data_IF_374175727123
#
_entry.id   IF_374175727123
#
_cell.length_a   1.000
_cell.length_b   1.000
_cell.length_c   1.000
_cell.angle_alpha   90.00
_cell.angle_beta   90.00
_cell.angle_gamma   90.00
#
_symmetry.space_group_name_H-M   'P 1'
#
loop_
_entity.id
_entity.type
_entity.pdbx_description
1 polymer ?
2 water ?
#
# COMPACT_ATOMS: atom_id res chain seq x y z
N UNK A 1 -23.19 2.99 -2.79
CA UNK A 1 -22.19 3.93 -2.20
C UNK A 1 -22.01 3.67 -0.71
N UNK A 2 -20.81 3.90 -0.19
CA UNK A 2 -20.62 3.89 1.28
C UNK A 2 -21.35 5.19 1.74
N UNK A 3 -22.26 5.15 2.73
CA UNK A 3 -22.76 6.54 2.96
C UNK A 3 -21.76 7.42 3.74
N UNK A 4 -22.01 8.71 3.77
CA UNK A 4 -21.00 9.69 4.30
C UNK A 4 -21.37 10.15 5.71
N UNK A 5 -20.52 9.81 6.66
CA UNK A 5 -20.76 10.21 8.05
C UNK A 5 -20.40 11.69 8.18
N UNK A 6 -20.84 12.32 9.27
CA UNK A 6 -20.52 13.73 9.48
C UNK A 6 -19.03 13.94 9.66
N UNK A 7 -18.28 12.85 9.89
CA UNK A 7 -16.82 12.78 10.18
C UNK A 7 -15.98 12.90 8.95
N UNK A 8 -16.60 13.15 7.80
CA UNK A 8 -15.93 12.75 6.59
C UNK A 8 -16.02 13.74 5.45
N UNK A 9 -14.87 14.23 5.02
CA UNK A 9 -14.90 15.21 3.91
C UNK A 9 -15.43 14.54 2.66
N UNK A 10 -15.85 15.34 1.67
CA UNK A 10 -16.19 14.73 0.38
C UNK A 10 -15.00 13.96 -0.15
N UNK A 11 -13.80 14.51 -0.03
CA UNK A 11 -12.65 13.87 -0.59
C UNK A 11 -12.43 12.50 0.05
N UNK A 12 -12.52 12.46 1.38
CA UNK A 12 -12.34 11.17 2.08
C UNK A 12 -13.42 10.19 1.66
N UNK A 13 -14.64 10.69 1.55
CA UNK A 13 -15.78 9.84 1.17
C UNK A 13 -15.58 9.25 -0.25
N UNK A 14 -15.14 10.07 -1.20
CA UNK A 14 -14.90 9.54 -2.56
C UNK A 14 -13.78 8.50 -2.54
N UNK A 15 -12.74 8.72 -1.73
CA UNK A 15 -11.66 7.74 -1.65
C UNK A 15 -12.22 6.42 -1.06
N UNK A 16 -13.04 6.51 0.00
CA UNK A 16 -13.55 5.28 0.65
C UNK A 16 -14.44 4.52 -0.34
N UNK A 17 -15.25 5.26 -1.10
CA UNK A 17 -16.08 4.62 -2.12
C UNK A 17 -15.25 3.97 -3.23
N UNK A 18 -14.17 4.61 -3.67
CA UNK A 18 -13.31 3.99 -4.65
C UNK A 18 -12.71 2.68 -4.12
N UNK A 19 -12.31 2.69 -2.85
CA UNK A 19 -11.73 1.47 -2.27
C UNK A 19 -12.76 0.34 -2.28
N UNK A 20 -13.96 0.62 -1.81
CA UNK A 20 -15.00 -0.38 -1.80
C UNK A 20 -15.35 -0.92 -3.19
N UNK A 21 -15.45 -0.02 -4.16
CA UNK A 21 -15.75 -0.43 -5.51
C UNK A 21 -14.63 -1.28 -6.11
N UNK A 22 -13.37 -0.91 -5.82
CA UNK A 22 -12.27 -1.71 -6.32
C UNK A 22 -12.29 -3.12 -5.71
N UNK A 23 -12.47 -3.19 -4.40
CA UNK A 23 -12.53 -4.51 -3.74
C UNK A 23 -13.67 -5.35 -4.33
N UNK A 24 -14.82 -4.70 -4.58
CA UNK A 24 -15.97 -5.43 -5.20
C UNK A 24 -15.60 -5.97 -6.60
N UNK A 25 -14.86 -5.18 -7.37
CA UNK A 25 -14.42 -5.63 -8.68
C UNK A 25 -13.47 -6.81 -8.57
N UNK A 26 -12.54 -6.75 -7.61
CA UNK A 26 -11.61 -7.87 -7.39
C UNK A 26 -12.38 -9.14 -7.00
N UNK A 27 -13.36 -8.99 -6.12
CA UNK A 27 -14.19 -10.14 -5.68
C UNK A 27 -14.95 -10.75 -6.88
N UNK A 28 -15.48 -9.89 -7.76
CA UNK A 28 -16.19 -10.38 -8.94
C UNK A 28 -15.26 -11.23 -9.83
N UNK A 29 -13.97 -10.86 -9.84
CA UNK A 29 -12.97 -11.58 -10.63
C UNK A 29 -12.41 -12.82 -9.92
N UNK A 30 -12.88 -13.12 -8.71
CA UNK A 30 -12.44 -14.29 -7.98
C UNK A 30 -11.27 -14.13 -7.03
N UNK A 31 -10.83 -12.89 -6.78
CA UNK A 31 -9.79 -12.63 -5.82
C UNK A 31 -10.37 -12.63 -4.42
N UNK A 32 -9.73 -13.35 -3.51
CA UNK A 32 -10.22 -13.51 -2.15
C UNK A 32 -9.13 -13.14 -1.15
N UNK A 33 -8.03 -12.52 -1.61
CA UNK A 33 -6.90 -12.25 -0.76
C UNK A 33 -7.06 -11.01 0.14
N UNK A 34 -7.16 -11.19 1.45
CA UNK A 34 -7.16 -10.04 2.35
C UNK A 34 -5.93 -9.17 2.28
N UNK A 35 -4.79 -9.78 1.98
CA UNK A 35 -3.54 -9.04 1.83
C UNK A 35 -3.72 -8.02 0.71
N UNK A 36 -4.29 -8.46 -0.41
CA UNK A 36 -4.49 -7.54 -1.53
C UNK A 36 -5.55 -6.49 -1.19
N UNK A 37 -6.65 -6.91 -0.58
CA UNK A 37 -7.69 -5.93 -0.14
C UNK A 37 -7.11 -4.87 0.83
N UNK A 38 -6.23 -5.30 1.72
CA UNK A 38 -5.62 -4.39 2.68
C UNK A 38 -4.79 -3.32 1.97
N UNK A 39 -4.11 -3.74 0.90
CA UNK A 39 -3.26 -2.79 0.14
C UNK A 39 -4.17 -1.71 -0.42
N UNK A 40 -5.32 -2.11 -0.98
CA UNK A 40 -6.24 -1.12 -1.50
C UNK A 40 -6.72 -0.21 -0.37
N UNK A 41 -7.03 -0.79 0.79
CA UNK A 41 -7.51 0.01 1.90
C UNK A 41 -6.49 0.99 2.47
N UNK A 42 -5.20 0.77 2.20
CA UNK A 42 -4.14 1.66 2.67
C UNK A 42 -3.83 2.77 1.65
N UNK A 43 -4.40 2.67 0.45
CA UNK A 43 -4.10 3.64 -0.60
C UNK A 43 -4.54 5.04 -0.21
N UNK A 44 -3.85 6.08 -0.69
CA UNK A 44 -4.17 7.45 -0.27
C UNK A 44 -4.83 8.31 -1.35
N UNK A 45 -4.89 7.82 -2.59
CA UNK A 45 -5.57 8.53 -3.66
C UNK A 45 -6.41 7.54 -4.47
N UNK A 46 -7.41 8.05 -5.15
CA UNK A 46 -8.23 7.23 -6.03
C UNK A 46 -7.37 6.62 -7.16
N UNK A 47 -6.40 7.38 -7.68
CA UNK A 47 -5.56 6.83 -8.73
C UNK A 47 -4.70 5.66 -8.21
N UNK A 48 -4.21 5.73 -6.96
CA UNK A 48 -3.50 4.58 -6.40
C UNK A 48 -4.44 3.38 -6.29
N UNK A 49 -5.66 3.59 -5.82
CA UNK A 49 -6.65 2.49 -5.77
C UNK A 49 -6.82 1.88 -7.18
N UNK A 50 -6.98 2.73 -8.20
CA UNK A 50 -7.21 2.22 -9.54
C UNK A 50 -6.02 1.39 -10.00
N UNK A 51 -4.82 1.89 -9.72
CA UNK A 51 -3.61 1.21 -10.20
C UNK A 51 -3.43 -0.13 -9.48
N UNK A 52 -3.63 -0.16 -8.15
CA UNK A 52 -3.58 -1.41 -7.43
C UNK A 52 -4.57 -2.41 -8.02
N UNK A 53 -5.82 -1.97 -8.14
CA UNK A 53 -6.87 -2.83 -8.68
C UNK A 53 -6.51 -3.35 -10.08
N UNK A 54 -6.10 -2.43 -10.96
CA UNK A 54 -5.79 -2.84 -12.34
C UNK A 54 -4.65 -3.85 -12.42
N UNK A 55 -3.60 -3.64 -11.62
CA UNK A 55 -2.47 -4.58 -11.66
C UNK A 55 -2.88 -5.96 -11.15
N UNK A 56 -3.69 -6.00 -10.09
CA UNK A 56 -4.14 -7.31 -9.57
C UNK A 56 -4.98 -8.03 -10.61
N UNK A 57 -5.89 -7.29 -11.26
CA UNK A 57 -6.71 -7.92 -12.31
C UNK A 57 -5.86 -8.45 -13.46
N UNK A 58 -4.87 -7.66 -13.90
CA UNK A 58 -3.97 -8.07 -14.98
C UNK A 58 -3.17 -9.32 -14.58
N UNK A 59 -2.70 -9.36 -13.35
CA UNK A 59 -1.87 -10.46 -12.90
C UNK A 59 -2.68 -11.75 -12.87
N UNK A 60 -3.98 -11.64 -12.59
CA UNK A 60 -4.91 -12.75 -12.34
C UNK A 60 -5.62 -13.22 -13.60
N UNK A 61 -5.50 -12.42 -14.67
CA UNK A 61 -6.26 -12.68 -15.89
C UNK A 61 -5.73 -13.90 -16.61
N UNK B 1 3.27 5.22 -6.30
CA UNK B 1 3.56 3.76 -6.27
C UNK B 1 4.81 3.42 -7.07
N UNK B 2 5.54 2.40 -6.66
CA UNK B 2 6.63 1.87 -7.50
C UNK B 2 5.90 1.18 -8.68
N UNK B 3 6.30 1.42 -9.92
CA UNK B 3 5.45 0.69 -10.88
C UNK B 3 5.83 -0.82 -10.95
N UNK B 4 4.95 -1.65 -11.47
CA UNK B 4 5.15 -3.13 -11.41
C UNK B 4 5.67 -3.65 -12.74
N UNK B 5 6.89 -4.16 -12.72
CA UNK B 5 7.48 -4.71 -13.94
C UNK B 5 6.92 -6.10 -14.19
N UNK B 6 7.13 -6.62 -15.41
CA UNK B 6 6.63 -7.95 -15.73
C UNK B 6 7.31 -9.00 -14.87
N UNK B 7 8.44 -8.68 -14.24
CA UNK B 7 9.28 -9.54 -13.40
C UNK B 7 8.72 -9.77 -12.02
N UNK B 8 7.61 -9.14 -11.69
CA UNK B 8 7.23 -8.92 -10.27
C UNK B 8 5.86 -9.53 -9.99
N UNK B 9 5.75 -10.40 -8.97
CA UNK B 9 4.41 -10.79 -8.53
C UNK B 9 3.71 -9.64 -7.85
N UNK B 10 2.38 -9.72 -7.69
CA UNK B 10 1.70 -8.70 -6.89
C UNK B 10 2.31 -8.67 -5.50
N UNK B 11 2.59 -9.83 -4.91
CA UNK B 11 3.09 -9.83 -3.55
C UNK B 11 4.42 -9.10 -3.47
N UNK B 12 5.30 -9.36 -4.43
CA UNK B 12 6.60 -8.69 -4.43
C UNK B 12 6.42 -7.18 -4.60
N UNK B 13 5.52 -6.82 -5.51
CA UNK B 13 5.24 -5.39 -5.80
C UNK B 13 4.72 -4.70 -4.53
N UNK B 14 3.79 -5.34 -3.81
CA UNK B 14 3.26 -4.71 -2.58
C UNK B 14 4.35 -4.57 -1.53
N UNK B 15 5.23 -5.55 -1.44
CA UNK B 15 6.36 -5.42 -0.49
C UNK B 15 7.26 -4.25 -0.88
N UNK B 16 7.60 -4.17 -2.17
CA UNK B 16 8.50 -3.07 -2.62
C UNK B 16 7.86 -1.70 -2.36
N UNK B 17 6.56 -1.61 -2.60
CA UNK B 17 5.87 -0.36 -2.29
C UNK B 17 5.87 -0.03 -0.81
N UNK B 18 5.68 -1.03 0.05
CA UNK B 18 5.75 -0.77 1.47
C UNK B 18 7.14 -0.27 1.89
N UNK B 19 8.19 -0.87 1.31
CA UNK B 19 9.57 -0.42 1.63
C UNK B 19 9.76 1.05 1.24
N UNK B 20 9.34 1.41 0.03
CA UNK B 20 9.49 2.77 -0.42
C UNK B 20 8.69 3.75 0.43
N UNK B 21 7.47 3.36 0.78
CA UNK B 21 6.65 4.23 1.60
C UNK B 21 7.25 4.42 3.00
N UNK B 22 7.81 3.33 3.54
CA UNK B 22 8.41 3.41 4.87
C UNK B 22 9.63 4.35 4.85
N UNK B 23 10.49 4.15 3.85
CA UNK B 23 11.67 5.02 3.71
C UNK B 23 11.23 6.49 3.56
N UNK B 24 10.17 6.73 2.78
CA UNK B 24 9.65 8.14 2.62
C UNK B 24 9.18 8.71 3.97
N UNK B 25 8.53 7.88 4.77
CA UNK B 25 8.09 8.36 6.08
C UNK B 25 9.28 8.68 6.96
N UNK B 26 10.30 7.82 6.94
CA UNK B 26 11.51 8.08 7.74
C UNK B 26 12.18 9.39 7.28
N UNK B 27 12.25 9.58 5.97
CA UNK B 27 12.86 10.81 5.46
C UNK B 27 12.07 12.04 5.91
N UNK B 28 10.76 11.94 5.90
CA UNK B 28 9.91 13.07 6.35
C UNK B 28 10.25 13.42 7.81
N UNK B 29 10.57 12.41 8.61
CA UNK B 29 10.89 12.58 10.03
C UNK B 29 12.34 13.01 10.28
N UNK B 30 13.11 13.20 9.21
CA UNK B 30 14.50 13.65 9.32
C UNK B 30 15.54 12.55 9.43
N UNK B 31 15.17 11.30 9.20
CA UNK B 31 16.14 10.23 9.20
C UNK B 31 16.86 10.18 7.87
N UNK B 32 18.20 10.10 7.89
CA UNK B 32 18.98 10.14 6.68
C UNK B 32 19.95 8.95 6.66
N UNK B 33 19.77 8.00 7.57
CA UNK B 33 20.68 6.85 7.65
C UNK B 33 20.50 5.77 6.58
N UNK B 34 21.47 5.60 5.70
CA UNK B 34 21.43 4.50 4.75
C UNK B 34 21.43 3.12 5.41
N UNK B 35 22.05 2.99 6.58
CA UNK B 35 22.08 1.72 7.32
C UNK B 35 20.65 1.34 7.68
N UNK B 36 19.88 2.31 8.17
CA UNK B 36 18.49 2.03 8.56
C UNK B 36 17.66 1.76 7.31
N UNK B 37 17.85 2.54 6.23
CA UNK B 37 17.10 2.27 4.98
C UNK B 37 17.41 0.87 4.41
N UNK B 38 18.66 0.46 4.52
CA UNK B 38 19.05 -0.87 4.05
C UNK B 38 18.32 -1.97 4.82
N UNK B 39 18.10 -1.73 6.10
CA UNK B 39 17.43 -2.75 6.92
C UNK B 39 16.00 -2.91 6.41
N UNK B 40 15.34 -1.76 6.15
CA UNK B 40 14.00 -1.80 5.56
C UNK B 40 14.03 -2.56 4.23
N UNK B 41 15.04 -2.29 3.42
CA UNK B 41 15.09 -2.91 2.09
C UNK B 41 15.35 -4.43 2.13
N UNK B 42 15.92 -4.91 3.24
CA UNK B 42 16.16 -6.35 3.40
C UNK B 42 14.96 -7.10 3.98
N UNK B 43 13.95 -6.36 4.45
CA UNK B 43 12.79 -6.99 5.10
C UNK B 43 12.05 -7.91 4.15
N UNK B 44 11.42 -8.97 4.68
CA UNK B 44 10.78 -9.94 3.80
C UNK B 44 9.26 -9.92 3.83
N UNK B 45 8.68 -9.16 4.76
CA UNK B 45 7.22 -9.04 4.82
C UNK B 45 6.87 -7.58 5.08
N UNK B 46 5.65 -7.22 4.71
CA UNK B 46 5.13 -5.88 4.96
C UNK B 46 5.05 -5.56 6.46
N UNK B 47 4.76 -6.57 7.28
CA UNK B 47 4.76 -6.38 8.73
C UNK B 47 6.17 -6.12 9.30
N UNK B 48 7.19 -6.80 8.77
CA UNK B 48 8.56 -6.47 9.19
C UNK B 48 8.92 -5.04 8.80
N UNK B 49 8.56 -4.64 7.57
CA UNK B 49 8.79 -3.23 7.17
C UNK B 49 8.14 -2.27 8.19
N UNK B 50 6.88 -2.53 8.54
CA UNK B 50 6.16 -1.62 9.43
C UNK B 50 6.85 -1.56 10.77
N UNK B 51 7.28 -2.71 11.28
CA UNK B 51 7.87 -2.75 12.61
C UNK B 51 9.21 -2.04 12.61
N UNK B 52 10.03 -2.27 11.58
CA UNK B 52 11.31 -1.55 11.51
C UNK B 52 11.05 -0.05 11.49
N UNK B 53 10.16 0.38 10.61
CA UNK B 53 9.83 1.81 10.47
C UNK B 53 9.34 2.38 11.81
N UNK B 54 8.38 1.68 12.43
CA UNK B 54 7.81 2.19 13.68
C UNK B 54 8.84 2.32 14.80
N UNK B 55 9.75 1.33 14.90
CA UNK B 55 10.75 1.39 15.97
C UNK B 55 11.71 2.56 15.73
N UNK B 56 12.10 2.75 14.47
CA UNK B 56 13.00 3.87 14.16
C UNK B 56 12.33 5.22 14.48
N UNK B 57 11.07 5.38 14.08
CA UNK B 57 10.34 6.62 14.41
C UNK B 57 10.22 6.85 15.93
N UNK B 58 9.95 5.78 16.67
CA UNK B 58 9.82 5.87 18.13
C UNK B 58 11.17 6.27 18.76
N UNK B 59 12.24 5.65 18.29
CA UNK B 59 13.54 5.90 18.85
C UNK B 59 13.95 7.34 18.61
N UNK B 60 13.56 7.92 17.48
CA UNK B 60 13.94 9.24 16.99
C UNK B 60 13.03 10.37 17.49
N UNK B 61 11.91 10.00 18.08
CA UNK B 61 10.86 10.96 18.43
C UNK B 61 11.29 11.88 19.55
#
# INVERSE_FOLDING_TARGET
LVPRGSHMTIDQWLLKNAKEDAIAELKKAGITSDFYFNAINKAKTVEEVNALKNEILKAHA
LVPRGSHMTIDQWLLKNAKEDAIAELKKAGITSDFYFNAINKAKTVEEVNALKNEILKAHA
#
